data_IF_084162179097
#
_entry.id   IF_084162179097
#
_cell.length_a   1.000
_cell.length_b   1.000
_cell.length_c   1.000
_cell.angle_alpha   90.00
_cell.angle_beta   90.00
_cell.angle_gamma   90.00
#
_symmetry.space_group_name_H-M   'P 1'
#
loop_
_entity.id
_entity.type
_entity.pdbx_description
1 polymer ?
#
# COMPACT_ATOMS: atom_id res chain seq x y z
N UNK A 1 -8.41 -6.46 -4.19
CA UNK A 1 -9.03 -4.90 -3.97
C UNK A 1 -9.38 -4.67 -5.64
N UNK A 2 -10.12 -5.45 -6.11
CA UNK A 2 -10.64 -5.20 -7.57
C UNK A 2 -11.97 -4.22 -7.42
N UNK A 3 -11.07 -2.71 -7.36
CA UNK A 3 -10.94 -1.37 -7.60
C UNK A 3 -12.12 -1.28 -8.90
N UNK A 4 -13.42 -1.44 -9.43
CA UNK A 4 -14.32 -1.40 -10.14
C UNK A 4 -13.90 -0.83 -11.62
N UNK A 5 -13.39 -2.49 -12.30
CA UNK A 5 -12.98 -2.23 -13.50
C UNK A 5 -14.09 -2.45 -14.14
N UNK A 6 -15.07 -2.43 -13.87
CA UNK A 6 -16.60 -2.39 -14.81
C UNK A 6 -16.07 -1.74 -16.19
N UNK A 7 -16.37 -2.52 -17.42
CA UNK A 7 -16.10 -1.97 -18.30
C UNK A 7 -15.24 -2.09 -18.66
N UNK A 8 -13.96 -2.03 -18.22
CA UNK A 8 -12.73 -2.40 -18.69
C UNK A 8 -11.86 -3.26 -19.32
N UNK A 9 -11.52 -3.26 -21.09
CA UNK A 9 -11.13 -4.62 -21.54
C UNK A 9 -9.84 -4.86 -20.74
N UNK A 10 -9.58 -5.82 -20.23
CA UNK A 10 -8.50 -6.67 -19.50
C UNK A 10 -7.20 -6.29 -20.11
N UNK A 11 -7.59 -6.58 -21.74
CA UNK A 11 -6.53 -6.90 -22.50
C UNK A 11 -5.79 -5.75 -22.93
N UNK A 12 -6.18 -4.60 -22.74
CA UNK A 12 -5.91 -3.03 -23.33
C UNK A 12 -4.85 -2.60 -21.98
N UNK A 13 -3.54 -3.38 -22.33
CA UNK A 13 -2.82 -2.74 -21.08
C UNK A 13 -2.66 -0.98 -21.01
N UNK A 14 -3.14 -0.42 -21.96
CA UNK A 14 -3.02 0.93 -21.79
C UNK A 14 -4.32 1.74 -21.16
N UNK A 15 -5.08 1.40 -22.03
CA UNK A 15 -6.58 1.48 -21.31
C UNK A 15 -6.50 1.28 -19.30
N UNK A 16 -5.76 0.56 -19.05
CA UNK A 16 -5.97 -0.50 -17.87
C UNK A 16 -4.81 0.37 -17.24
N UNK A 17 -3.85 1.26 -17.23
CA UNK A 17 -2.94 1.66 -16.44
C UNK A 17 -3.73 2.89 -16.65
N UNK A 18 -4.57 3.69 -17.51
CA UNK A 18 -4.98 4.71 -17.01
C UNK A 18 -6.50 4.82 -16.22
N UNK A 19 -7.33 3.67 -16.46
CA UNK A 19 -8.54 3.63 -15.69
C UNK A 19 -7.92 3.35 -13.93
N UNK A 20 -6.59 2.55 -13.69
CA UNK A 20 -6.15 2.35 -12.08
C UNK A 20 -5.46 3.59 -12.04
N UNK A 21 -4.55 4.73 -12.81
CA UNK A 21 -4.20 5.96 -12.10
C UNK A 21 -5.24 7.05 -11.69
N UNK A 22 -6.61 6.53 -12.71
CA UNK A 22 -7.69 7.54 -12.34
C UNK A 22 -8.59 7.12 -11.46
N UNK A 23 -8.84 6.19 -10.54
CA UNK A 23 -9.35 5.71 -10.08
C UNK A 23 -8.48 6.24 -8.67
N UNK A 24 -7.11 6.19 -9.17
CA UNK A 24 -6.25 6.13 -7.51
C UNK A 24 -6.17 7.40 -7.12
N UNK A 25 -6.27 8.46 -8.92
CA UNK A 25 -6.83 10.14 -8.47
C UNK A 25 -7.74 10.23 -7.28
N UNK A 26 -8.68 10.08 -7.74
CA UNK A 26 -10.20 10.02 -7.72
C UNK A 26 -10.51 9.37 -5.99
N UNK A 27 -10.01 8.30 -5.53
CA UNK A 27 -10.12 7.70 -4.31
C UNK A 27 -8.73 8.61 -3.14
N UNK A 28 -7.83 9.11 -3.76
CA UNK A 28 -6.29 10.33 -2.81
C UNK A 28 -7.64 11.25 -2.66
N UNK A 29 -7.90 11.98 -3.51
CA UNK A 29 -8.84 13.02 -3.71
C UNK A 29 -10.19 12.93 -2.77
N UNK A 30 -10.86 12.26 -2.73
CA UNK A 30 -11.90 11.60 -1.62
C UNK A 30 -10.64 11.37 0.06
N UNK A 31 -9.84 10.51 0.41
CA UNK A 31 -9.04 10.80 1.45
C UNK A 31 -8.84 11.98 2.23
N UNK A 32 -8.23 12.84 0.90
CA UNK A 32 -8.09 14.37 1.18
C UNK A 32 -9.27 15.06 1.90
N UNK A 33 -10.18 15.03 1.46
CA UNK A 33 -11.56 15.68 2.14
C UNK A 33 -11.73 15.01 3.39
N UNK A 34 -11.60 13.66 3.85
CA UNK A 34 -11.90 12.96 4.88
C UNK A 34 -10.85 13.63 6.12
N UNK A 35 -9.80 13.72 4.97
CA UNK A 35 -8.63 14.21 6.52
C UNK A 35 -8.71 15.90 7.09
N UNK A 36 -8.88 16.44 6.18
CA UNK A 36 -9.81 17.89 6.38
C UNK A 36 -10.80 17.76 7.18
N UNK A 37 -11.84 17.09 7.18
CA UNK A 37 -12.74 16.73 7.89
C UNK A 37 -12.80 16.32 9.14
N UNK A 38 -11.96 15.42 9.68
CA UNK A 38 -11.18 15.01 10.53
C UNK A 38 -10.07 15.81 11.54
N UNK A 39 -9.45 16.71 11.07
CA UNK A 39 -8.24 17.57 11.27
C UNK A 39 -7.27 16.71 11.77
N UNK A 40 -6.98 15.80 10.28
CA UNK A 40 -5.30 15.34 10.03
C UNK A 40 -4.58 15.93 9.04
N UNK A 41 -3.19 16.46 9.74
CA UNK A 41 -2.53 17.37 8.83
C UNK A 41 -1.55 16.53 8.37
N UNK A 42 -1.57 15.49 8.43
CA UNK A 42 -0.90 14.41 8.04
C UNK A 42 -1.22 13.96 6.26
N UNK A 43 -0.61 13.98 5.05
CA UNK A 43 -1.02 13.47 3.83
C UNK A 43 -1.82 11.92 3.86
N UNK A 44 -2.76 12.27 3.48
CA UNK A 44 -3.34 10.80 3.70
C UNK A 44 -3.78 10.47 1.67
N UNK A 45 -3.05 8.99 1.85
CA UNK A 45 -2.93 8.35 0.63
C UNK A 45 -3.16 6.75 0.07
N UNK A 46 -3.40 6.35 -0.61
CA UNK A 46 -4.36 4.85 -0.69
C UNK A 46 -2.33 3.93 -0.62
N UNK A 47 -1.68 4.77 -1.64
CA UNK A 47 0.48 4.34 -0.84
C UNK A 47 0.52 4.46 0.54
N UNK A 48 0.02 5.49 1.04
CA UNK A 48 0.58 5.68 2.40
C UNK A 48 -0.40 4.69 3.28
N UNK A 49 -1.72 4.66 3.18
CA UNK A 49 -2.73 3.68 3.65
C UNK A 49 -2.01 1.82 3.64
N UNK A 50 -1.67 1.73 2.71
CA UNK A 50 -0.77 0.41 2.28
C UNK A 50 0.71 0.24 3.05
N UNK A 51 1.31 1.22 2.88
CA UNK A 51 2.18 1.17 3.45
C UNK A 51 2.39 1.26 5.24
N UNK A 52 1.28 1.77 5.86
CA UNK A 52 1.14 1.46 7.33
C UNK A 52 0.34 0.50 7.42
N UNK A 53 -0.39 -0.33 6.69
CA UNK A 53 -1.06 -1.41 6.78
C UNK A 53 0.10 -2.43 7.07
N UNK A 54 1.30 -2.24 5.45
CA UNK A 54 2.29 -2.79 5.59
C UNK A 54 2.89 -3.35 6.86
N UNK A 55 3.16 -2.36 7.56
CA UNK A 55 4.05 -2.08 8.91
C UNK A 55 3.61 -2.62 9.58
N UNK A 56 2.83 -2.10 10.22
CA UNK A 56 1.79 -2.68 11.05
C UNK A 56 1.37 -4.02 11.42
N UNK A 57 1.08 -4.76 10.18
CA UNK A 57 0.29 -6.10 10.32
C UNK A 57 1.92 -7.05 9.79
N UNK A 58 2.64 -7.05 9.49
CA UNK A 58 3.76 -7.56 9.59
C UNK A 58 4.42 -7.82 11.11
N UNK A 59 3.92 -6.89 12.20
CA UNK A 59 4.50 -7.88 13.30
C UNK A 59 3.67 -8.24 14.07
N UNK A 60 2.47 -8.21 14.03
CA UNK A 60 1.29 -8.34 14.37
C UNK A 60 0.41 -9.99 13.82
N UNK A 61 0.47 -9.84 12.41
CA UNK A 61 -0.16 -11.29 11.59
C UNK A 61 1.06 -12.52 11.17
N UNK A 62 0.97 -13.38 11.44
CA UNK A 62 1.73 -14.69 11.11
C UNK A 62 1.49 -14.61 9.74
N UNK A 63 2.80 -14.64 8.96
CA UNK A 63 2.85 -14.44 7.21
C UNK A 63 2.02 -15.14 6.48
N UNK A 64 1.81 -16.60 7.05
CA UNK A 64 0.76 -17.34 6.27
C UNK A 64 -0.38 -16.85 6.56
N UNK A 65 -1.30 -15.90 7.55
CA UNK A 65 -2.44 -15.23 7.25
C UNK A 65 -2.46 -13.93 6.41
N UNK A 66 -1.22 -13.17 6.59
CA UNK A 66 -1.09 -12.11 5.60
C UNK A 66 -1.46 -12.75 4.22
N UNK A 67 -0.60 -13.86 3.74
CA UNK A 67 -0.67 -14.38 2.35
C UNK A 67 -2.37 -14.31 1.98
N UNK A 68 -3.60 -14.78 2.84
CA UNK A 68 -4.41 -15.01 2.73
C UNK A 68 -5.22 -13.80 2.91
N UNK A 69 -4.72 -12.63 3.83
CA UNK A 69 -5.54 -11.51 3.70
C UNK A 69 -5.39 -10.33 2.06
N UNK A 70 -3.96 -10.84 1.91
CA UNK A 70 -3.31 -9.62 0.66
C UNK A 70 -3.59 -10.79 -0.89
N UNK A 71 -4.24 -11.94 -0.61
CA UNK A 71 -4.86 -12.86 -1.48
C UNK A 71 -3.52 -13.26 -2.57
N UNK A 72 -2.44 -13.72 -2.23
CA UNK A 72 -1.28 -13.65 -3.11
C UNK A 72 -1.26 -15.11 -3.00
N UNK A 73 -0.50 -15.83 -4.11
CA UNK A 73 -0.59 -17.04 -4.85
C UNK A 73 -0.12 -17.77 -4.11
N UNK A 74 1.38 -17.14 -3.44
CA UNK A 74 2.85 -17.96 -2.67
C UNK A 74 2.91 -16.97 -1.55
N UNK A 75 3.58 -17.60 -0.92
CA UNK A 75 4.04 -17.14 0.65
C UNK A 75 5.37 -16.44 0.35
N UNK A 76 6.29 -16.83 -0.95
CA UNK A 76 7.27 -15.82 -1.01
C UNK A 76 6.94 -14.90 -1.79
N UNK A 77 5.82 -14.39 -2.39
CA UNK A 77 5.22 -13.04 -3.06
C UNK A 77 5.04 -12.02 -1.53
N UNK A 78 4.27 -12.70 -0.37
CA UNK A 78 4.41 -11.61 0.67
C UNK A 78 5.24 -11.78 1.42
N UNK A 79 6.34 -12.34 1.38
CA UNK A 79 7.56 -12.45 1.86
C UNK A 79 8.57 -11.09 1.11
N UNK A 80 8.61 -10.95 -0.22
CA UNK A 80 8.86 -10.67 -1.14
C UNK A 80 8.30 -8.83 -0.66
N UNK A 81 7.21 -9.25 -0.31
CA UNK A 81 6.29 -7.43 -0.61
C UNK A 81 6.44 -7.16 0.92
N UNK A 82 6.53 -7.87 2.12
CA UNK A 82 6.82 -7.35 3.10
C UNK A 82 8.57 -6.78 3.53
N UNK A 83 9.24 -7.49 2.60
CA UNK A 83 10.55 -7.18 2.49
C UNK A 83 10.91 -5.54 2.48
N UNK A 84 9.72 -4.98 1.71
CA UNK A 84 9.75 -3.49 0.83
C UNK A 84 9.42 -2.49 2.52
N UNK A 85 8.85 -2.93 3.47
CA UNK A 85 8.49 -2.25 4.63
C UNK A 85 10.24 -2.82 5.59
N UNK A 86 10.38 -3.69 5.73
CA UNK A 86 11.61 -3.94 6.99
C UNK A 86 12.98 -2.68 6.42
N UNK A 87 13.15 -3.17 4.92
CA UNK A 87 14.35 -2.17 5.03
C UNK A 87 14.37 -0.48 5.50
N UNK A 88 13.36 0.74 5.28
CA UNK A 88 13.19 1.60 5.60
C UNK A 88 13.74 1.65 7.19
N UNK A 89 12.91 1.05 8.22
CA UNK A 89 13.07 0.91 9.66
C UNK A 89 14.73 0.58 9.77
N UNK A 90 15.14 -0.70 9.42
CA UNK A 90 16.27 -1.28 9.79
C UNK A 90 17.23 -0.04 9.18
N UNK A 91 17.02 0.90 7.78
CA UNK A 91 17.75 2.15 7.61
C UNK A 91 17.67 3.40 8.14
N UNK A 92 16.85 3.39 8.41
CA UNK A 92 16.42 5.02 9.92
C UNK A 92 16.80 4.30 11.04
N UNK A 93 16.93 3.04 11.34
CA UNK A 93 17.80 2.81 12.53
C UNK A 93 19.42 2.35 12.60
N UNK A 94 19.57 2.36 11.01
CA UNK A 94 21.14 2.54 11.23
C UNK A 94 21.68 3.83 10.99
N UNK A 95 20.75 4.57 10.29
CA UNK A 95 21.05 6.30 10.58
C UNK A 95 21.24 6.80 11.71
N UNK A 96 20.69 6.81 12.51
CA UNK A 96 20.73 7.18 13.85
C UNK A 96 22.11 6.61 14.95
N UNK A 97 22.45 5.66 14.51
CA UNK A 97 23.91 5.26 14.82
C UNK A 97 25.50 5.06 13.95
N UNK A 98 25.00 5.61 12.35
CA UNK A 98 26.19 6.35 12.35
C UNK A 98 26.27 7.47 11.75
N UNK A 99 25.30 8.68 12.03
CA UNK A 99 25.08 10.00 12.14
C UNK A 99 26.11 10.35 13.24
N UNK A 100 27.50 10.35 13.32
CA UNK A 100 28.32 10.85 14.50
C UNK A 100 28.60 12.30 14.19
#
# INVERSE_FOLDING_TARGET
>A
MELRLKDTNLKDEKRMATRVKTVNRNLNRRLEIVAEKLGIDKKLSMHIARHSFGNISGDKIPIQMLQKLYRHSSITTTVSYQSNFMYKETDDALEKVVDF
#
